data_IF_192010827685
#
_entry.id   IF_192010827685
#
_cell.length_a   1.000
_cell.length_b   1.000
_cell.length_c   1.000
_cell.angle_alpha   90.00
_cell.angle_beta   90.00
_cell.angle_gamma   90.00
#
_symmetry.space_group_name_H-M   'P 1'
#
loop_
_entity.id
_entity.type
_entity.pdbx_description
1 polymer ?
#
# COMPACT_ATOMS: atom_id res chain seq x y z
N UNK A 1 -25.62 13.09 -60.88
CA UNK A 1 -25.42 12.12 -60.18
C UNK A 1 -24.13 11.83 -59.21
N UNK A 2 -23.08 11.64 -60.04
CA UNK A 2 -21.55 11.33 -59.45
C UNK A 2 -21.51 12.18 -58.38
N UNK A 3 -21.51 13.74 -58.38
CA UNK A 3 -21.17 14.83 -57.16
C UNK A 3 -21.93 14.46 -55.73
N UNK A 4 -23.48 13.74 -55.92
CA UNK A 4 -24.27 13.43 -54.83
C UNK A 4 -23.82 12.26 -54.63
N UNK A 5 -23.21 11.11 -54.93
CA UNK A 5 -23.12 10.22 -54.67
C UNK A 5 -21.33 10.31 -53.57
N UNK A 6 -20.58 11.17 -54.37
CA UNK A 6 -19.46 11.83 -54.15
C UNK A 6 -19.48 12.44 -52.15
N UNK A 7 -20.65 13.17 -52.60
CA UNK A 7 -21.03 13.80 -51.07
C UNK A 7 -21.57 12.97 -50.25
N UNK A 8 -22.44 12.21 -50.27
CA UNK A 8 -22.50 11.20 -49.49
C UNK A 8 -21.63 10.00 -48.75
N UNK A 9 -20.29 9.79 -49.54
CA UNK A 9 -19.44 9.01 -49.33
C UNK A 9 -18.39 9.63 -48.24
N UNK A 10 -18.30 11.09 -48.59
CA UNK A 10 -17.73 11.63 -47.54
C UNK A 10 -18.29 11.85 -46.29
N UNK A 11 -19.49 12.11 -46.36
CA UNK A 11 -20.31 12.34 -45.21
C UNK A 11 -20.11 11.03 -44.04
N UNK A 12 -20.23 9.95 -44.75
CA UNK A 12 -20.26 8.66 -44.37
C UNK A 12 -18.90 8.27 -43.54
N UNK A 13 -17.87 9.00 -44.07
CA UNK A 13 -16.39 9.22 -43.87
C UNK A 13 -16.11 9.93 -42.52
N UNK A 14 -17.14 10.80 -42.84
CA UNK A 14 -16.49 11.84 -41.48
C UNK A 14 -17.37 11.42 -40.45
N UNK A 15 -18.63 10.62 -40.55
CA UNK A 15 -19.25 10.31 -39.64
C UNK A 15 -18.62 8.94 -38.78
N UNK A 16 -18.01 7.73 -40.04
CA UNK A 16 -17.02 7.05 -38.92
C UNK A 16 -16.10 7.63 -38.21
N UNK A 17 -15.47 8.57 -38.91
CA UNK A 17 -14.34 9.46 -38.23
C UNK A 17 -14.45 9.68 -36.82
N UNK A 18 -15.91 10.37 -36.83
CA UNK A 18 -16.06 10.92 -35.54
C UNK A 18 -16.43 9.63 -34.48
N UNK A 19 -17.33 8.51 -34.82
CA UNK A 19 -17.73 8.03 -34.46
C UNK A 19 -16.38 6.92 -33.50
N UNK A 20 -15.82 6.89 -34.60
CA UNK A 20 -14.20 5.92 -34.65
C UNK A 20 -13.45 6.96 -34.13
N UNK A 21 -13.43 8.00 -33.89
CA UNK A 21 -12.87 8.46 -32.96
C UNK A 21 -12.16 8.10 -31.49
N UNK A 22 -11.70 7.76 -31.47
CA UNK A 22 -11.30 7.36 -29.86
C UNK A 22 -11.55 8.79 -29.24
N UNK A 23 -12.95 8.92 -28.11
CA UNK A 23 -12.78 10.10 -27.56
C UNK A 23 -11.43 10.09 -26.51
N UNK A 24 -11.05 10.52 -27.17
CA UNK A 24 -9.95 11.38 -26.16
C UNK A 24 -10.52 12.42 -25.37
N UNK A 25 -10.50 11.55 -24.04
CA UNK A 25 -10.95 12.34 -22.84
C UNK A 25 -9.56 13.02 -22.82
N UNK A 26 -9.57 14.16 -22.71
CA UNK A 26 -8.52 15.20 -22.12
C UNK A 26 -8.17 14.12 -20.78
N UNK A 27 -7.41 13.28 -20.39
CA UNK A 27 -7.02 13.29 -19.40
C UNK A 27 -6.30 14.09 -19.07
N UNK A 28 -7.01 14.64 -17.74
CA UNK A 28 -6.12 15.82 -17.11
C UNK A 28 -4.96 14.58 -16.71
N UNK A 29 -3.14 15.29 -16.80
CA UNK A 29 -2.16 14.82 -16.83
C UNK A 29 -2.07 14.29 -15.16
N UNK A 30 -2.85 14.27 -14.29
CA UNK A 30 -2.86 14.34 -13.01
C UNK A 30 -3.50 12.90 -12.40
N UNK A 31 -3.07 11.83 -12.62
CA UNK A 31 -3.09 11.25 -11.88
C UNK A 31 -3.20 10.98 -10.46
N UNK A 32 -4.19 10.53 -10.06
CA UNK A 32 -4.58 10.50 -8.11
C UNK A 32 -3.23 9.80 -7.11
N UNK A 33 -3.50 8.53 -7.98
CA UNK A 33 -1.76 7.66 -7.79
C UNK A 33 -1.07 7.69 -7.80
N UNK A 34 0.12 8.60 -7.35
CA UNK A 34 1.54 9.48 -8.06
C UNK A 34 2.22 7.74 -8.39
N UNK A 35 3.07 7.88 -9.43
CA UNK A 35 4.29 7.34 -9.45
C UNK A 35 5.32 6.84 -8.94
N UNK A 36 5.63 6.79 -7.57
CA UNK A 36 6.57 6.51 -7.21
C UNK A 36 6.02 5.09 -6.14
N UNK A 37 7.76 4.14 -6.36
CA UNK A 37 7.26 3.27 -5.43
C UNK A 37 8.04 3.13 -4.15
N UNK A 38 7.50 2.87 -2.59
CA UNK A 38 8.60 2.84 -1.69
C UNK A 38 8.61 0.88 -1.23
N UNK A 39 9.30 0.94 -1.06
CA UNK A 39 10.07 -0.24 0.24
C UNK A 39 11.11 0.39 0.93
N UNK A 40 10.91 -0.56 2.06
CA UNK A 40 11.82 -0.88 3.46
C UNK A 40 12.61 -2.17 3.86
N UNK A 41 13.83 -1.68 3.86
CA UNK A 41 14.34 -2.43 4.64
C UNK A 41 15.21 -2.14 6.01
N UNK A 42 15.78 -2.83 6.68
CA UNK A 42 16.94 -2.12 8.09
C UNK A 42 18.02 -1.61 7.54
N UNK A 43 18.60 -2.47 6.95
CA UNK A 43 19.81 -1.76 6.55
C UNK A 43 19.67 -1.79 5.26
N UNK A 44 19.84 -1.11 4.05
CA UNK A 44 19.61 -0.93 2.80
C UNK A 44 21.16 -1.40 2.37
N UNK A 45 22.32 -1.51 2.92
CA UNK A 45 23.41 -2.24 2.25
C UNK A 45 23.58 -3.76 2.50
N UNK A 46 22.69 -4.25 3.44
CA UNK A 46 22.58 -5.74 4.50
C UNK A 46 21.21 -6.59 3.36
N UNK A 47 20.75 -5.74 2.06
CA UNK A 47 19.83 -6.19 1.46
C UNK A 47 19.90 -7.84 1.06
N UNK A 48 19.09 -8.46 0.97
CA UNK A 48 19.91 -9.87 0.08
C UNK A 48 19.96 -9.28 -1.62
N UNK A 49 20.83 -10.16 -2.51
CA UNK A 49 21.13 -9.47 -3.76
C UNK A 49 19.81 -10.64 -4.30
N UNK A 50 19.26 -11.72 -3.68
CA UNK A 50 18.57 -12.55 -4.20
C UNK A 50 16.95 -11.94 -4.26
N UNK A 51 16.92 -11.04 -3.12
CA UNK A 51 15.83 -10.33 -2.47
C UNK A 51 15.46 -9.24 -3.71
N UNK A 52 16.97 -8.68 -3.70
CA UNK A 52 16.38 -7.26 -4.86
C UNK A 52 16.71 -7.92 -6.04
N UNK A 53 17.01 -8.84 -6.68
CA UNK A 53 16.67 -9.03 -8.14
C UNK A 53 14.94 -9.61 -8.31
N UNK A 54 14.74 -10.66 -7.65
CA UNK A 54 13.26 -10.48 -7.40
C UNK A 54 11.87 -10.22 -7.24
N UNK A 55 12.66 -8.87 -6.32
CA UNK A 55 11.41 -7.47 -6.22
C UNK A 55 11.76 -6.67 -7.02
N UNK A 56 12.63 -5.54 -6.05
CA UNK A 56 12.99 -4.67 -6.58
C UNK A 56 13.13 -4.58 -8.24
N UNK A 57 14.15 -5.30 -8.77
CA UNK A 57 14.77 -5.24 -10.05
C UNK A 57 13.61 -5.22 -11.17
N UNK A 58 12.97 -6.52 -10.36
CA UNK A 58 11.42 -6.90 -11.37
C UNK A 58 10.42 -5.40 -11.25
N UNK A 59 10.26 -4.84 -9.94
CA UNK A 59 9.35 -3.93 -10.50
C UNK A 59 10.24 -2.36 -10.91
N UNK A 60 11.06 -2.32 -11.02
CA UNK A 60 11.80 -1.18 -11.99
C UNK A 60 11.66 -1.51 -13.53
N UNK A 61 11.68 -3.01 -13.62
CA UNK A 61 12.01 -3.27 -15.06
C UNK A 61 10.58 -2.80 -15.87
N UNK A 62 9.16 -3.46 -14.63
CA UNK A 62 8.06 -3.57 -15.09
C UNK A 62 7.86 -1.66 -14.93
N UNK A 63 7.93 -1.02 -14.28
CA UNK A 63 7.47 0.20 -14.10
C UNK A 63 8.59 1.26 -14.23
N UNK A 64 9.26 1.29 -16.00
CA UNK A 64 10.38 1.86 -15.92
C UNK A 64 10.42 4.04 -15.30
N UNK A 65 8.78 4.27 -15.75
CA UNK A 65 8.44 5.35 -15.15
C UNK A 65 7.98 6.07 -14.06
N UNK A 66 8.42 4.99 -13.19
CA UNK A 66 8.02 4.91 -11.19
C UNK A 66 9.34 4.79 -10.98
N UNK A 67 9.34 6.17 -10.25
CA UNK A 67 10.51 6.56 -9.00
C UNK A 67 10.48 5.40 -7.70
N UNK A 68 11.53 5.20 -8.06
CA UNK A 68 11.68 3.65 -7.18
C UNK A 68 12.39 4.45 -5.38
N UNK A 69 12.08 4.01 -4.22
CA UNK A 69 12.54 4.66 -3.40
C UNK A 69 12.53 3.22 -2.16
N UNK A 70 13.67 3.16 -1.83
CA UNK A 70 14.30 1.96 -0.60
C UNK A 70 14.66 2.84 0.24
N UNK A 71 14.02 2.71 1.37
CA UNK A 71 14.49 3.26 3.03
C UNK A 71 14.85 2.26 3.72
N UNK A 72 16.03 2.97 4.69
CA UNK A 72 16.48 2.09 5.83
C UNK A 72 16.07 2.68 7.00
N UNK A 73 16.32 2.17 8.05
CA UNK A 73 15.83 3.05 9.69
C UNK A 73 15.95 4.47 9.45
N UNK A 74 16.92 4.88 9.36
CA UNK A 74 17.92 5.97 9.34
C UNK A 74 17.17 7.58 8.32
N UNK A 75 16.81 6.70 7.41
CA UNK A 75 16.03 7.34 6.67
C UNK A 75 14.44 7.49 6.84
N UNK A 76 13.79 6.43 7.61
CA UNK A 76 12.62 6.35 7.92
C UNK A 76 12.89 7.19 9.33
N UNK A 77 13.35 7.28 10.27
CA UNK A 77 13.71 8.07 11.59
C UNK A 77 13.53 9.37 11.33
N UNK A 78 14.79 9.89 10.22
CA UNK A 78 14.98 11.15 9.66
C UNK A 78 13.71 12.09 8.84
N UNK A 79 13.43 11.11 7.87
CA UNK A 79 11.80 11.33 7.47
C UNK A 79 10.47 11.77 8.26
N UNK A 80 10.33 10.57 9.73
CA UNK A 80 9.21 11.21 10.67
C UNK A 80 9.99 12.41 11.60
N UNK A 81 10.86 11.96 11.49
CA UNK A 81 11.05 13.51 12.51
C UNK A 81 10.89 15.00 11.80
N UNK A 82 11.57 15.13 10.60
CA UNK A 82 11.17 16.37 9.76
C UNK A 82 9.61 16.73 9.44
N UNK A 83 9.34 15.26 8.75
CA UNK A 83 7.54 15.49 8.10
C UNK A 83 6.35 15.57 8.95
N UNK A 84 6.48 14.75 10.19
CA UNK A 84 5.79 14.87 11.34
C UNK A 84 5.82 15.17 12.77
N UNK A 85 6.90 15.50 12.87
CA UNK A 85 7.24 15.92 14.39
C UNK A 85 8.01 15.16 15.19
N UNK A 86 8.17 15.39 16.07
CA UNK A 86 8.60 15.29 17.64
C UNK A 86 7.45 13.90 18.38
N UNK A 87 6.38 14.14 18.43
CA UNK A 87 5.53 13.39 18.80
C UNK A 87 4.98 12.33 17.82
N UNK A 88 5.18 12.06 16.47
CA UNK A 88 5.15 11.18 15.98
C UNK A 88 6.52 9.89 15.78
N UNK A 89 7.48 10.97 15.86
CA UNK A 89 8.76 10.65 16.14
C UNK A 89 9.03 9.40 17.45
N UNK A 90 8.63 9.85 18.63
CA UNK A 90 8.09 9.41 19.77
C UNK A 90 7.44 8.33 19.75
N UNK A 91 6.43 8.22 19.32
CA UNK A 91 5.57 7.34 18.96
C UNK A 91 6.00 5.98 18.15
N UNK A 92 6.55 6.54 17.14
CA UNK A 92 7.45 5.69 16.47
C UNK A 92 8.35 4.66 16.94
N UNK A 93 9.64 5.44 17.88
CA UNK A 93 10.41 4.86 18.64
C UNK A 93 10.05 4.17 19.87
N UNK A 94 8.60 4.23 20.22
CA UNK A 94 7.98 3.32 21.14
C UNK A 94 7.78 1.79 20.71
N UNK A 95 7.84 2.16 19.92
CA UNK A 95 7.90 0.46 18.97
C UNK A 95 9.12 -0.03 18.75
N UNK A 96 9.59 -1.22 19.40
CA UNK A 96 10.41 -2.16 20.35
C UNK A 96 11.60 -2.09 18.53
N UNK A 97 12.75 -1.82 18.78
CA UNK A 97 13.17 -1.84 17.74
C UNK A 97 13.40 -3.19 16.69
N UNK A 98 13.30 -4.66 17.90
CA UNK A 98 13.04 -5.63 17.35
C UNK A 98 11.94 -6.37 16.50
N UNK A 99 10.88 -5.45 16.68
CA UNK A 99 9.63 -5.26 15.19
C UNK A 99 9.87 -4.76 14.38
N UNK A 100 10.91 -4.73 13.30
CA UNK A 100 10.88 -4.24 12.57
C UNK A 100 9.85 -4.40 11.77
N UNK A 101 8.80 -5.64 11.33
CA UNK A 101 7.52 -5.31 10.92
C UNK A 101 6.68 -4.29 11.37
N UNK A 102 6.68 -3.90 12.55
CA UNK A 102 5.84 -3.07 13.05
C UNK A 102 5.96 -1.95 13.30
N UNK A 103 7.54 -1.64 13.02
CA UNK A 103 7.94 -0.20 12.65
C UNK A 103 7.52 0.33 11.26
N UNK A 104 7.97 -0.61 10.26
CA UNK A 104 6.87 -0.68 8.77
C UNK A 104 5.84 -0.46 8.28
N UNK A 105 5.00 -1.05 9.04
CA UNK A 105 3.81 -0.72 9.15
C UNK A 105 3.31 0.81 9.50
N UNK A 106 3.74 1.22 10.55
CA UNK A 106 3.54 2.46 10.75
C UNK A 106 3.90 3.16 9.81
N UNK A 107 5.54 3.14 9.09
CA UNK A 107 5.96 3.73 8.14
C UNK A 107 4.99 3.97 7.03
N UNK A 108 4.56 2.97 6.56
CA UNK A 108 3.82 2.68 5.56
C UNK A 108 3.03 3.61 5.32
N UNK A 109 2.30 3.82 6.06
CA UNK A 109 0.69 4.59 6.37
C UNK A 109 1.56 6.16 6.70
N UNK A 110 2.44 6.35 6.86
CA UNK A 110 2.66 7.71 7.24
C UNK A 110 3.07 8.55 5.59
N UNK A 111 3.91 7.34 4.92
CA UNK A 111 4.73 8.19 3.53
C UNK A 111 3.50 8.15 3.16
N UNK A 112 2.85 7.08 2.44
CA UNK A 112 1.78 7.17 1.38
C UNK A 112 0.46 8.24 2.06
N UNK A 113 0.21 8.73 3.37
CA UNK A 113 -0.79 9.43 3.54
C UNK A 113 -0.06 10.85 3.12
N UNK A 114 1.05 11.24 3.48
CA UNK A 114 1.96 12.47 2.75
C UNK A 114 2.46 12.82 1.88
N UNK A 115 2.93 11.47 0.71
CA UNK A 115 3.07 11.05 -0.80
C UNK A 115 2.21 10.94 -1.15
N UNK A 116 1.13 9.63 -1.47
CA UNK A 116 0.85 8.95 -1.77
C UNK A 116 1.92 7.66 -2.30
N UNK A 117 0.89 7.61 -3.43
CA UNK A 117 1.96 5.74 -4.52
C UNK A 117 1.84 4.55 -3.98
N UNK A 118 2.85 4.10 -4.15
CA UNK A 118 2.74 2.37 -3.85
C UNK A 118 3.41 1.96 -2.83
N UNK A 119 3.47 1.32 -1.72
CA UNK A 119 3.85 0.47 -1.25
C UNK A 119 4.00 -0.71 -1.21
N UNK A 120 5.39 -1.66 -1.41
CA UNK A 120 5.33 -3.17 -1.01
C UNK A 120 6.23 -3.16 -0.24
N UNK A 121 5.59 -4.54 0.40
CA UNK A 121 7.30 -5.14 1.52
C UNK A 121 8.36 -5.58 0.65
N UNK A 122 9.33 -5.75 0.98
CA UNK A 122 10.46 -6.28 0.25
C UNK A 122 10.67 -6.96 -0.68
N UNK A 123 10.00 -8.07 0.03
CA UNK A 123 9.96 -9.50 -0.45
C UNK A 123 8.79 -9.43 -1.66
N UNK A 124 7.98 -8.86 -2.08
CA UNK A 124 6.93 -8.67 -2.60
C UNK A 124 6.94 -7.99 -3.93
N UNK A 125 6.24 -8.30 -5.21
CA UNK A 125 6.24 -8.03 -6.36
C UNK A 125 4.90 -7.79 -7.07
N UNK A 126 5.02 -7.31 -7.96
CA UNK A 126 3.57 -7.19 -9.23
C UNK A 126 4.15 -7.57 -9.90
N UNK A 127 3.63 -8.92 -11.01
CA UNK A 127 4.23 -9.33 -12.17
C UNK A 127 3.32 -8.93 -13.40
N UNK A 128 2.93 -7.65 -13.46
CA UNK A 128 2.22 -6.97 -14.46
C UNK A 128 2.52 -5.41 -14.00
N UNK A 129 2.76 -4.71 -15.26
CA UNK A 129 2.47 -3.08 -14.65
C UNK A 129 1.77 -2.71 -13.79
N UNK A 130 1.76 -1.67 -13.07
CA UNK A 130 0.89 -1.10 -12.37
C UNK A 130 -0.10 0.37 -13.08
N UNK A 131 0.33 0.57 -14.13
CA UNK A 131 -0.75 1.44 -15.33
C UNK A 131 -1.39 0.06 -15.60
N UNK A 132 -1.28 -1.25 -15.92
CA UNK A 132 -2.42 -2.31 -16.15
C UNK A 132 -3.29 -2.29 -15.30
N UNK A 133 -2.99 -1.72 -13.80
CA UNK A 133 -3.85 -2.28 -12.96
C UNK A 133 -4.81 -1.02 -12.39
N UNK A 134 -4.21 0.28 -12.81
CA UNK A 134 -4.55 1.62 -11.76
C UNK A 134 -5.29 1.92 -12.77
N UNK A 135 -6.29 2.61 -12.96
CA UNK A 135 -7.03 3.88 -13.75
C UNK A 135 -6.56 5.27 -13.13
N UNK A 136 -6.58 6.35 -14.06
CA UNK A 136 -5.86 7.59 -13.46
C UNK A 136 -6.74 7.88 -12.22
N UNK A 137 -8.22 7.94 -12.10
CA UNK A 137 -9.00 8.62 -11.35
C UNK A 137 -9.11 7.64 -9.93
N UNK A 138 -8.40 6.53 -10.05
CA UNK A 138 -8.10 5.39 -8.72
C UNK A 138 -7.82 6.31 -7.52
N UNK A 139 -8.23 6.36 -6.57
CA UNK A 139 -8.13 7.12 -5.24
C UNK A 139 -6.97 6.03 -4.18
N UNK A 140 -7.99 5.14 -4.15
CA UNK A 140 -7.11 3.81 -3.69
C UNK A 140 -7.11 2.19 -3.79
N UNK A 141 -6.37 1.94 -3.56
CA UNK A 141 -6.46 0.06 -4.16
C UNK A 141 -6.49 -0.54 -2.63
N UNK A 142 -7.16 -1.42 -2.45
CA UNK A 142 -7.53 -2.56 -1.64
C UNK A 142 -7.45 -4.00 -2.35
N UNK A 143 -6.88 -4.68 -1.19
CA UNK A 143 -7.13 -6.42 -1.89
C UNK A 143 -7.24 -7.27 -0.42
N UNK A 144 -7.87 -7.97 -0.85
CA UNK A 144 -8.19 -9.14 0.32
C UNK A 144 -7.12 -9.96 0.59
N UNK A 145 -6.41 -11.08 1.24
CA UNK A 145 -5.97 -11.75 1.80
C UNK A 145 -7.54 -13.67 2.23
N UNK A 146 -7.10 -14.18 1.09
CA UNK A 146 -8.15 -15.06 1.01
C UNK A 146 -8.23 -16.09 2.53
N UNK A 147 -7.67 -15.61 3.31
CA UNK A 147 -7.29 -16.85 4.64
C UNK A 147 -8.48 -15.91 5.05
N UNK A 148 -10.04 -17.45 5.88
CA UNK A 148 -10.97 -16.45 6.26
C UNK A 148 -10.76 -17.12 7.81
N UNK A 149 -9.13 -16.62 8.28
CA UNK A 149 -8.88 -16.72 9.94
C UNK A 149 -9.89 -15.23 10.30
N UNK A 150 -9.23 -14.18 10.39
CA UNK A 150 -9.85 -13.29 10.24
C UNK A 150 -11.49 -12.82 10.21
N UNK A 151 -11.76 -13.44 9.51
CA UNK A 151 -13.72 -12.97 8.73
C UNK A 151 -14.26 -12.97 9.75
N UNK A 152 -14.24 -13.83 10.85
CA UNK A 152 -15.77 -14.12 11.54
C UNK A 152 -15.09 -13.04 13.30
N UNK A 153 -14.08 -12.39 13.10
CA UNK A 153 -13.48 -11.96 14.33
C UNK A 153 -13.77 -10.39 13.93
N UNK A 154 -13.53 -10.23 12.69
CA UNK A 154 -13.80 -8.91 11.85
C UNK A 154 -15.27 -8.76 11.51
N UNK A 155 -15.93 -9.62 11.39
CA UNK A 155 -17.67 -9.56 10.84
C UNK A 155 -17.01 -8.99 9.45
N UNK A 156 -16.31 -9.52 8.55
CA UNK A 156 -16.28 -9.44 6.94
C UNK A 156 -15.93 -10.22 6.51
N UNK A 157 -16.66 -11.03 5.48
CA UNK A 157 -16.70 -11.86 4.97
C UNK A 157 -15.27 -12.63 3.96
N UNK A 158 -14.72 -11.41 3.46
CA UNK A 158 -13.51 -11.73 2.97
C UNK A 158 -12.06 -11.23 3.93
N UNK A 159 -12.02 -11.80 4.99
CA UNK A 159 -10.99 -10.97 5.74
C UNK A 159 -10.87 -10.32 6.16
N UNK A 160 -8.98 -10.32 5.67
CA UNK A 160 -8.40 -9.36 6.55
C UNK A 160 -8.08 -7.91 5.02
N UNK A 161 -7.84 -6.66 5.00
CA UNK A 161 -7.47 -6.43 3.84
C UNK A 161 -5.69 -6.30 3.88
N UNK A 162 -5.53 -6.73 2.94
CA UNK A 162 -3.57 -6.91 2.77
C UNK A 162 -2.86 -5.44 3.39
N UNK A 163 -1.91 -5.50 3.95
CA UNK A 163 -1.23 -4.07 4.47
C UNK A 163 0.42 -3.98 3.77
N UNK A 164 1.08 -5.44 3.04
CA UNK A 164 2.06 -5.66 2.73
C UNK A 164 1.63 -4.77 1.08
N UNK A 165 0.80 -4.66 0.72
CA UNK A 165 0.71 -3.98 -0.81
C UNK A 165 -0.27 -2.61 -0.50
N UNK A 166 0.01 -1.69 -1.30
CA UNK A 166 -1.22 -0.33 -0.67
C UNK A 166 -0.58 0.41 -1.53
N UNK A 167 -1.83 1.19 -2.70
CA UNK A 167 -1.68 2.41 -3.31
C UNK A 167 -3.06 2.83 -3.30
N UNK A 168 -2.24 4.43 -2.78
CA UNK A 168 -2.92 5.40 -3.00
C UNK A 168 -2.91 6.72 -3.22
N UNK A 169 -3.73 7.78 -3.42
CA UNK A 169 -3.58 9.13 -3.56
C UNK A 169 -3.06 9.81 -1.98
N UNK A 170 -2.48 11.08 -2.35
CA UNK A 170 -1.93 11.35 -0.69
C UNK A 170 -3.04 11.79 0.01
N UNK A 171 -2.92 12.00 1.51
CA UNK A 171 -3.87 12.18 2.36
C UNK A 171 -5.14 11.95 1.94
N UNK A 172 -5.02 10.52 2.03
CA UNK A 172 -6.67 9.80 1.62
C UNK A 172 -6.62 9.77 3.26
N UNK A 173 -8.17 9.70 3.15
CA UNK A 173 -9.03 9.53 4.86
C UNK A 173 -8.81 8.45 5.49
N UNK A 174 -8.73 7.23 4.59
CA UNK A 174 -8.38 5.61 5.35
C UNK A 174 -7.03 5.97 6.04
N UNK A 175 -5.72 6.35 5.17
CA UNK A 175 -4.81 6.83 6.08
C UNK A 175 -4.27 7.23 7.16
N UNK A 176 -5.43 8.41 6.91
CA UNK A 176 -5.30 9.17 8.49
C UNK A 176 -6.20 8.29 9.81
N UNK A 177 -7.64 7.61 9.25
CA UNK A 177 -8.20 7.10 10.42
C UNK A 177 -7.15 5.85 11.03
N UNK A 178 -6.41 5.40 10.20
CA UNK A 178 -5.16 4.06 10.61
C UNK A 178 -4.53 5.23 11.44
N UNK A 179 -4.18 5.72 10.58
CA UNK A 179 -2.66 6.26 11.82
C UNK A 179 -3.33 6.72 13.03
N UNK A 180 -4.35 7.21 13.08
CA UNK A 180 -4.96 8.36 14.34
C UNK A 180 -5.15 6.62 15.27
N UNK A 181 -5.87 5.39 15.07
CA UNK A 181 -6.18 4.61 15.60
C UNK A 181 -4.75 3.66 16.43
N UNK A 182 -3.79 4.23 15.60
CA UNK A 182 -2.76 3.42 15.54
C UNK A 182 -2.06 4.53 16.94
N UNK A 183 -2.08 5.52 16.81
CA UNK A 183 -1.47 6.44 17.89
C UNK A 183 -1.98 6.28 19.03
N UNK A 184 -3.42 6.06 19.40
CA UNK A 184 -4.48 6.15 20.18
C UNK A 184 -4.30 4.70 20.71
N UNK A 185 -4.09 3.97 19.89
CA UNK A 185 -3.57 2.41 20.70
C UNK A 185 -2.19 2.55 21.22
N UNK A 186 -1.12 2.66 20.52
CA UNK A 186 0.07 2.98 21.62
C UNK A 186 -0.03 4.06 22.73
N UNK A 187 -0.87 5.08 22.49
CA UNK A 187 -0.92 5.74 23.83
C UNK A 187 -1.49 5.19 24.76
N UNK A 188 -2.68 4.45 24.72
CA UNK A 188 -3.35 3.83 25.44
C UNK A 188 -2.60 2.58 26.10
N UNK A 189 -2.13 1.95 25.32
CA UNK A 189 -0.91 0.72 25.38
C UNK A 189 0.00 1.36 26.87
N UNK A 190 0.55 2.59 26.68
CA UNK A 190 1.92 3.08 27.38
C UNK A 190 0.60 3.62 28.74
N UNK A 191 0.12 4.32 28.10
CA UNK A 191 -1.36 4.72 29.80
C UNK A 191 -1.45 4.01 30.85
N UNK A 192 -1.86 2.81 30.38
CA UNK A 192 -2.06 1.43 31.21
C UNK A 192 -0.97 0.52 31.15
N UNK A 193 0.01 0.42 31.10
CA UNK A 193 1.10 -0.22 31.09
C UNK A 193 0.98 -2.05 30.74
N UNK A 194 -0.03 -2.20 29.32
CA UNK A 194 -0.68 -3.05 28.66
C UNK A 194 0.64 -3.94 28.09
N UNK A 195 1.18 -5.27 28.53
CA UNK A 195 2.42 -5.52 27.92
C UNK A 195 1.83 -6.71 26.99
N UNK A 196 2.33 -6.39 25.81
CA UNK A 196 2.48 -6.59 24.45
C UNK A 196 3.23 -7.07 23.54
N UNK A 197 3.63 -8.35 22.80
CA UNK A 197 4.21 -9.03 22.63
C UNK A 197 3.89 -10.46 21.11
N UNK A 198 4.81 -10.46 20.33
CA UNK A 198 4.95 -11.67 19.86
C UNK A 198 3.60 -10.82 18.27
N UNK A 199 3.43 -11.63 17.09
CA UNK A 199 2.97 -11.71 16.30
C UNK A 199 1.48 -11.57 16.22
N UNK A 200 0.64 -11.72 16.85
CA UNK A 200 -0.72 -11.45 17.31
C UNK A 200 -1.03 -10.17 17.63
N UNK A 201 -0.27 -9.22 18.37
CA UNK A 201 -0.29 -8.25 18.74
C UNK A 201 0.29 -7.18 17.83
N UNK A 202 1.04 -7.77 16.95
CA UNK A 202 1.68 -6.70 15.54
C UNK A 202 0.33 -6.63 14.80
N UNK A 203 0.38 -8.13 14.34
CA UNK A 203 -1.37 -7.70 13.85
C UNK A 203 -2.45 -6.67 14.55
N UNK A 204 -2.30 -6.09 15.58
CA UNK A 204 -3.35 -6.02 16.51
C UNK A 204 -3.05 -3.87 16.39
N UNK A 205 -2.28 -4.12 16.67
CA UNK A 205 -1.56 -2.98 16.74
C UNK A 205 -1.02 -1.95 15.65
N UNK A 206 -0.55 -2.60 14.77
CA UNK A 206 0.16 -1.94 13.44
C UNK A 206 -0.14 -2.63 12.09
N UNK A 207 -0.34 -3.87 12.04
CA UNK A 207 -0.62 -4.46 10.84
C UNK A 207 -1.87 -4.43 10.75
N UNK A 208 -2.12 -5.97 9.81
CA UNK A 208 -3.69 -5.82 8.53
C UNK A 208 -4.94 -5.52 9.75
N UNK A 209 -4.67 -6.22 10.68
CA UNK A 209 -5.90 -5.85 11.58
C UNK A 209 -6.75 -4.82 11.81
N UNK A 210 -5.85 -3.81 12.25
CA UNK A 210 -6.42 -2.50 13.05
C UNK A 210 -6.05 -1.69 11.05
N UNK A 211 -5.58 -2.19 10.00
CA UNK A 211 -5.55 -1.37 9.14
C UNK A 211 -6.78 -1.97 8.21
N UNK A 212 -7.62 -3.07 8.49
CA UNK A 212 -8.60 -3.14 8.42
C UNK A 212 -9.87 -2.78 8.83
N UNK A 213 -9.92 -3.11 10.05
CA UNK A 213 -11.27 -2.06 11.12
C UNK A 213 -10.63 -0.83 10.86
N UNK A 214 -9.78 0.36 10.58
CA UNK A 214 -10.31 1.62 10.28
C UNK A 214 -10.63 1.85 9.24
N UNK A 215 -10.75 1.31 7.87
CA UNK A 215 -11.13 1.41 6.68
C UNK A 215 -12.24 0.86 6.96
N UNK A 216 -12.76 -0.05 7.27
CA UNK A 216 -14.51 -0.78 7.07
C UNK A 216 -15.06 0.14 8.26
N UNK A 217 -14.35 0.70 8.92
CA UNK A 217 -15.51 1.78 10.03
C UNK A 217 -15.45 3.05 9.53
N UNK A 218 -14.46 3.45 8.26
CA UNK A 218 -14.63 4.37 6.99
C UNK A 218 -15.61 4.32 5.91
N UNK A 219 -15.70 3.05 5.45
CA UNK A 219 -16.53 2.40 4.67
C UNK A 219 -18.00 2.58 4.94
N UNK A 220 -18.25 2.61 6.19
CA UNK A 220 -19.62 2.14 6.85
C UNK A 220 -20.32 3.63 7.29
N UNK A 221 -19.38 4.91 6.95
CA UNK A 221 -19.99 5.97 7.46
C UNK A 221 -20.50 6.72 6.13
N UNK A 222 -19.45 6.64 5.09
CA UNK A 222 -20.12 7.32 3.78
C UNK A 222 -19.43 6.49 2.79
N UNK A 223 -20.25 6.49 1.53
CA UNK A 223 -19.98 5.53 -0.33
C UNK A 223 -18.51 6.38 -0.15
N UNK A 224 -17.30 5.98 -0.88
CA UNK A 224 -16.09 6.09 -1.58
C UNK A 224 -16.22 6.13 -3.13
N UNK A 225 -16.12 6.99 -3.96
CA UNK A 225 -15.71 7.23 -5.25
C UNK A 225 -14.18 6.68 -5.14
N UNK A 226 -14.03 5.66 -6.42
CA UNK A 226 -12.91 5.85 -6.93
C UNK A 226 -11.96 4.91 -6.17
N UNK A 227 -12.63 4.34 -5.30
CA UNK A 227 -11.80 3.02 -4.56
C UNK A 227 -11.98 1.65 -5.10
N UNK A 228 -11.07 1.15 -5.28
CA UNK A 228 -11.36 -0.37 -5.67
C UNK A 228 -10.22 -1.10 -4.92
N UNK A 229 -11.70 -2.55 -4.51
CA UNK A 229 -11.33 -3.37 -3.70
C UNK A 229 -11.74 -4.73 -4.31
N UNK A 230 -10.85 -5.70 -4.53
CA UNK A 230 -10.34 -6.83 -4.87
C UNK A 230 -10.27 -7.78 -4.18
N UNK A 231 -11.45 -8.44 -3.86
CA UNK A 231 -11.73 -9.86 -3.08
C UNK A 231 -10.23 -10.73 -2.90
N UNK A 232 -8.85 -10.71 -3.38
CA UNK A 232 -7.99 -11.51 -4.10
C UNK A 232 -6.98 -10.45 -4.45
N UNK A 233 -5.48 -10.25 -3.76
CA UNK A 233 -4.57 -9.99 -4.48
C UNK A 233 -3.98 -10.79 -5.53
N UNK A 234 -3.93 -11.96 -5.74
CA UNK A 234 -3.41 -12.36 -7.53
C UNK A 234 -4.44 -11.83 -8.29
N UNK A 235 -6.00 -11.32 -8.62
CA UNK A 235 -6.41 -11.53 -9.43
C UNK A 235 -5.40 -9.94 -10.10
N UNK A 236 -5.30 -9.45 -9.06
CA UNK A 236 -4.10 -8.42 -9.53
C UNK A 236 -2.62 -8.55 -10.28
N UNK A 237 -2.40 -9.77 -10.00
CA UNK A 237 -1.10 -10.55 -10.26
C UNK A 237 0.22 -9.68 -8.97
N UNK A 238 -0.31 -9.51 -7.80
CA UNK A 238 0.65 -9.35 -6.82
C UNK A 238 0.88 -10.64 -6.12
N UNK A 239 2.23 -10.85 -6.20
CA UNK A 239 2.90 -12.16 -5.59
C UNK A 239 3.38 -11.44 -4.18
N UNK A 240 2.79 -11.83 -2.83
CA UNK A 240 3.41 -11.66 -1.72
C UNK A 240 4.53 -12.10 -1.17
N UNK A 241 5.15 -12.96 -1.78
CA UNK A 241 6.75 -13.76 -1.86
C UNK A 241 7.41 -13.96 -2.14
N UNK A 242 8.47 -13.30 -2.50
CA UNK A 242 9.80 -14.27 -3.13
C UNK A 242 9.70 -15.43 -2.82
N UNK A 243 10.08 -16.58 -3.96
CA UNK A 243 10.59 -17.93 -3.29
C UNK A 243 11.87 -17.61 -2.50
N UNK A 244 11.93 -18.70 -1.36
CA UNK A 244 12.94 -18.72 -0.31
C UNK A 244 13.04 -17.92 0.13
N UNK A 245 12.04 -16.32 0.65
CA UNK A 245 12.73 -15.18 1.13
C UNK A 245 12.43 -15.40 2.83
N UNK A 246 12.05 -16.68 3.29
CA UNK A 246 12.24 -17.52 4.54
C UNK A 246 13.81 -17.67 4.70
N UNK A 247 14.67 -18.21 3.84
CA UNK A 247 15.85 -18.08 3.92
C UNK A 247 17.10 -17.45 3.89
N UNK A 248 16.29 -16.17 3.23
CA UNK A 248 17.21 -15.04 2.77
C UNK A 248 16.83 -14.05 4.21
N UNK A 249 15.57 -14.00 5.20
CA UNK A 249 15.27 -13.71 6.09
C UNK A 249 15.28 -14.04 7.45
N UNK A 250 16.87 -14.04 7.98
CA UNK A 250 16.72 -14.91 9.72
C UNK A 250 16.11 -13.96 10.82
N UNK A 251 15.70 -14.84 11.50
CA UNK A 251 14.77 -13.99 12.74
C UNK A 251 13.78 -13.56 12.33
N UNK A 252 12.83 -14.46 12.24
CA UNK A 252 11.36 -14.12 11.86
C UNK A 252 11.02 -13.89 13.37
N UNK A 253 10.10 -12.28 13.39
CA UNK A 253 10.09 -11.38 14.51
C UNK A 253 8.10 -12.06 15.09
N UNK A 254 7.95 -13.01 14.21
CA UNK A 254 6.68 -14.22 15.16
C UNK A 254 7.36 -14.66 16.60
N UNK A 255 8.66 -15.27 16.65
CA UNK A 255 8.87 -15.72 17.77
C UNK A 255 10.04 -14.57 19.03
N UNK A 256 9.14 -13.54 18.82
CA UNK A 256 9.99 -12.13 19.73
C UNK A 256 9.27 -12.13 20.59
N UNK A 257 9.44 -12.32 22.05
CA UNK A 257 8.61 -12.25 23.16
C UNK A 257 8.93 -10.81 23.94
N UNK A 258 9.41 -9.88 23.68
CA UNK A 258 9.87 -8.74 24.01
C UNK A 258 8.79 -7.73 24.05
N UNK A 259 9.02 -6.82 24.90
CA UNK A 259 7.71 -5.94 24.70
C UNK A 259 7.55 -5.32 23.74
N UNK A 260 6.36 -5.24 23.03
CA UNK A 260 6.34 -4.38 21.64
C UNK A 260 6.25 -2.84 21.54
N UNK A 261 5.54 -2.78 22.56
CA UNK A 261 5.78 -1.41 22.81
C UNK A 261 6.09 -0.69 24.13
N UNK A 262 7.29 0.40 24.15
CA UNK A 262 8.38 0.83 25.27
C UNK A 262 7.36 1.59 25.93
N UNK A 263 7.28 1.64 27.28
CA UNK A 263 6.83 2.48 28.17
C UNK A 263 7.34 3.55 28.72
#
# INVERSE_FOLDING_TARGET
MIYIFLILVLVIIIHIYITLKPKYQHFSNNRRIPKVIYQTYSDIRKVPNELLACSRDRIIKLNPDYKYKLFDNNDIIKYIRDKWGKDMLDTYLSIDKSYGPARADLFRYLILYDRGGIYLDIKSYCSVKFDDIFDYEDEFILCNWKTKKWAKKLNYKNGEFINWFIACAPRHEFLKTVIDNIVDKIKTVKKNKIVLSGKSDVLLVTGPIIFTTSILDCLKKKKYKNIKIYDDFEKINLVYACRDHVKLIKNHYSDNYKQLIKF
#
